data_IF_675616889769
#
_entry.id   IF_675616889769
#
_cell.length_a   1.000
_cell.length_b   1.000
_cell.length_c   1.000
_cell.angle_alpha   90.00
_cell.angle_beta   90.00
_cell.angle_gamma   90.00
#
_symmetry.space_group_name_H-M   'P 1'
#
loop_
_entity.id
_entity.type
_entity.pdbx_description
1 polymer ?
#
# COMPACT_ATOMS: atom_id res chain seq x y z
N UNK A 1 -16.02 23.24 32.21
CA UNK A 1 -16.74 23.73 33.33
C UNK A 1 -17.71 24.50 32.43
N UNK A 2 -19.14 24.51 32.43
CA UNK A 2 -20.24 23.40 31.97
C UNK A 2 -20.99 23.94 31.13
N UNK A 3 -21.67 23.19 30.35
CA UNK A 3 -22.48 21.85 30.34
C UNK A 3 -23.65 22.37 31.37
N UNK A 4 -24.96 22.37 30.91
CA UNK A 4 -26.09 22.01 30.71
C UNK A 4 -27.16 23.03 30.09
N UNK A 5 -28.70 22.63 29.42
CA UNK A 5 -29.18 21.24 29.23
C UNK A 5 -30.55 21.80 27.76
N UNK A 6 -31.26 21.13 27.44
CA UNK A 6 -31.24 19.82 27.33
C UNK A 6 -32.42 19.11 26.12
N UNK A 7 -31.88 18.05 25.68
CA UNK A 7 -32.55 16.83 24.20
C UNK A 7 -34.24 16.56 24.71
N UNK A 8 -34.85 16.79 23.90
CA UNK A 8 -35.96 16.06 23.61
C UNK A 8 -36.92 16.50 22.48
N UNK A 9 -36.19 15.66 21.29
CA UNK A 9 -37.40 15.32 20.00
C UNK A 9 -37.27 13.51 20.39
N UNK A 10 -38.43 13.15 20.92
CA UNK A 10 -38.82 11.71 21.40
C UNK A 10 -38.52 10.82 19.86
N UNK A 11 -38.35 9.79 19.83
CA UNK A 11 -38.62 8.84 19.45
C UNK A 11 -40.15 8.79 19.07
N UNK A 12 -40.57 8.25 17.76
CA UNK A 12 -41.44 7.58 17.41
C UNK A 12 -41.47 6.67 15.55
N UNK A 13 -41.75 5.14 15.94
CA UNK A 13 -42.07 4.27 14.65
C UNK A 13 -41.13 3.79 13.89
N UNK A 14 -40.14 2.65 14.42
CA UNK A 14 -41.03 1.30 14.19
C UNK A 14 -41.56 1.17 12.84
N UNK A 15 -40.88 -0.37 12.05
CA UNK A 15 -41.03 -1.16 10.80
C UNK A 15 -39.98 -0.73 9.76
N UNK A 16 -39.35 -1.55 9.13
CA UNK A 16 -39.92 -3.25 9.04
C UNK A 16 -38.57 -4.28 8.62
N UNK A 17 -38.59 -5.34 9.75
CA UNK A 17 -37.88 -6.21 9.38
C UNK A 17 -38.59 -7.26 8.85
N UNK A 18 -37.87 -7.21 7.86
CA UNK A 18 -38.91 -8.60 6.72
C UNK A 18 -37.55 -9.66 7.00
N UNK A 19 -38.07 -11.15 7.44
CA UNK A 19 -37.55 -12.25 7.08
C UNK A 19 -38.11 -13.26 6.20
N UNK A 20 -37.00 -13.71 5.52
CA UNK A 20 -36.97 -14.81 4.83
C UNK A 20 -37.50 -14.37 3.37
N UNK A 21 -36.22 -14.85 2.32
CA UNK A 21 -36.61 -14.65 1.01
C UNK A 21 -35.19 -16.62 1.13
N UNK A 22 -36.14 -17.53 1.43
CA UNK A 22 -35.45 -18.43 0.65
C UNK A 22 -36.25 -18.77 -0.90
N UNK A 23 -35.62 -18.27 -1.94
CA UNK A 23 -35.76 -18.47 -3.15
C UNK A 23 -34.85 -19.49 -3.69
N UNK A 24 -35.34 -20.69 -3.87
CA UNK A 24 -34.41 -21.38 -4.81
C UNK A 24 -35.34 -21.42 -6.35
N UNK A 25 -34.48 -20.56 -6.84
CA UNK A 25 -34.46 -20.15 -8.15
C UNK A 25 -33.45 -20.62 -9.28
N UNK A 26 -33.78 -21.86 -9.70
CA UNK A 26 -32.93 -22.40 -10.88
C UNK A 26 -32.14 -21.41 -11.65
N UNK A 27 -31.13 -20.57 -11.59
CA UNK A 27 -30.65 -20.24 -12.60
C UNK A 27 -29.96 -21.12 -13.34
N UNK A 28 -30.27 -20.81 -14.60
CA UNK A 28 -29.68 -21.79 -15.96
C UNK A 28 -28.27 -20.82 -15.81
N UNK A 29 -27.41 -21.64 -15.75
CA UNK A 29 -25.87 -21.35 -15.65
C UNK A 29 -25.48 -20.44 -16.74
N UNK A 30 -25.11 -19.20 -16.78
CA UNK A 30 -23.99 -18.42 -17.52
C UNK A 30 -22.75 -18.62 -16.50
N UNK A 31 -21.98 -19.94 -16.89
CA UNK A 31 -20.53 -19.91 -16.08
C UNK A 31 -20.02 -18.69 -16.56
N UNK A 32 -20.17 -17.71 -15.37
CA UNK A 32 -18.70 -17.03 -15.57
C UNK A 32 -17.58 -18.14 -15.23
N UNK A 33 -17.11 -18.68 -16.82
CA UNK A 33 -15.61 -19.03 -16.26
C UNK A 33 -14.82 -18.36 -15.81
N UNK A 34 -14.65 -18.42 -14.53
CA UNK A 34 -13.44 -17.71 -13.64
C UNK A 34 -12.10 -18.42 -14.65
N UNK A 35 -12.20 -17.85 -15.80
CA UNK A 35 -10.73 -18.14 -16.13
C UNK A 35 -9.81 -17.28 -15.04
N UNK A 36 -9.33 -17.59 -14.36
CA UNK A 36 -8.08 -17.46 -13.19
C UNK A 36 -7.05 -17.08 -14.22
N UNK A 37 -7.26 -15.80 -14.60
CA UNK A 37 -6.60 -14.95 -15.28
C UNK A 37 -5.05 -15.40 -14.62
N UNK A 38 -4.63 -16.73 -14.91
CA UNK A 38 -3.14 -17.36 -14.44
C UNK A 38 -2.29 -16.02 -14.29
N UNK A 39 -2.01 -15.37 -13.12
CA UNK A 39 -1.19 -14.48 -12.96
C UNK A 39 -0.03 -14.85 -13.60
N UNK A 40 0.63 -14.10 -14.73
CA UNK A 40 1.33 -14.55 -15.04
C UNK A 40 2.73 -14.04 -14.24
N UNK A 41 2.96 -14.54 -13.50
CA UNK A 41 3.96 -13.95 -12.52
C UNK A 41 5.48 -13.94 -13.29
N UNK A 42 5.42 -12.86 -14.38
CA UNK A 42 6.73 -12.57 -14.27
C UNK A 42 8.24 -12.77 -13.62
N UNK A 43 8.65 -14.03 -13.69
CA UNK A 43 9.23 -13.99 -12.45
C UNK A 43 10.64 -13.16 -12.42
N UNK A 44 10.50 -12.66 -10.96
CA UNK A 44 11.46 -11.60 -10.98
C UNK A 44 12.60 -12.47 -10.81
N UNK A 45 13.96 -12.46 -12.17
CA UNK A 45 14.52 -13.33 -12.58
C UNK A 45 16.01 -12.15 -11.30
N UNK A 46 16.24 -13.01 -10.11
CA UNK A 46 16.99 -12.01 -9.03
C UNK A 46 18.74 -12.15 -10.53
N UNK A 47 19.34 -10.97 -10.35
CA UNK A 47 20.36 -10.89 -11.50
C UNK A 47 21.51 -11.87 -10.64
N UNK A 48 22.45 -12.26 -11.31
CA UNK A 48 23.55 -12.93 -10.51
C UNK A 48 24.03 -11.35 -9.73
N UNK A 49 24.96 -12.64 -8.51
CA UNK A 49 25.51 -11.03 -7.58
C UNK A 49 26.94 -11.13 -8.13
N UNK A 50 27.63 -10.07 -9.07
CA UNK A 50 28.58 -10.24 -9.39
C UNK A 50 29.87 -9.12 -8.50
N UNK A 51 28.80 -7.82 -7.89
CA UNK A 51 29.53 -6.62 -7.09
C UNK A 51 29.21 -7.14 -5.55
N UNK A 52 30.08 -6.21 -5.08
CA UNK A 52 29.81 -5.64 -3.74
C UNK A 52 28.68 -5.25 -3.47
N UNK A 53 28.05 -4.28 -4.50
CA UNK A 53 27.08 -3.72 -4.04
C UNK A 53 25.72 -4.47 -4.80
N UNK A 54 25.84 -5.57 -5.42
CA UNK A 54 24.81 -6.53 -5.60
C UNK A 54 24.74 -7.25 -4.29
N UNK A 55 25.79 -7.35 -3.69
CA UNK A 55 25.54 -8.20 -2.65
C UNK A 55 25.09 -7.75 -1.12
N UNK A 56 25.22 -6.36 -1.07
CA UNK A 56 24.48 -5.00 -0.70
C UNK A 56 23.01 -4.84 -0.66
N UNK A 57 22.43 -4.98 -2.06
CA UNK A 57 21.32 -4.36 -2.28
C UNK A 57 20.46 -5.92 -2.06
N UNK A 58 20.57 -7.34 -2.25
CA UNK A 58 20.55 -8.36 -1.78
C UNK A 58 20.12 -8.22 -0.31
N UNK A 59 21.06 -7.95 0.69
CA UNK A 59 21.13 -7.86 1.93
C UNK A 59 20.24 -6.71 3.01
N UNK A 60 19.78 -5.43 2.10
CA UNK A 60 18.94 -5.02 2.07
C UNK A 60 17.54 -5.76 1.57
N UNK A 61 17.73 -5.80 0.71
CA UNK A 61 16.13 -6.54 0.33
C UNK A 61 15.61 -7.73 1.50
N UNK A 62 16.66 -8.55 1.62
CA UNK A 62 16.39 -9.64 2.40
C UNK A 62 15.67 -8.78 4.08
N UNK A 63 16.66 -8.31 4.36
CA UNK A 63 16.13 -7.33 5.47
C UNK A 63 14.42 -6.60 5.69
N UNK A 64 14.02 -6.71 4.26
CA UNK A 64 12.60 -5.84 4.54
C UNK A 64 12.06 -6.88 3.77
N UNK A 65 12.14 -8.14 4.17
CA UNK A 65 10.93 -9.21 3.62
C UNK A 65 11.10 -9.93 2.62
N UNK A 66 12.82 -9.89 1.76
CA UNK A 66 13.27 -10.60 0.81
C UNK A 66 12.44 -10.78 -0.82
N UNK A 67 12.45 -11.31 -1.60
CA UNK A 67 12.05 -11.27 -2.98
C UNK A 67 10.13 -11.17 -3.36
N UNK A 68 9.60 -12.29 -1.97
CA UNK A 68 8.25 -12.02 -2.20
C UNK A 68 7.39 -10.71 -1.35
N UNK A 69 8.16 -10.04 -0.31
CA UNK A 69 7.66 -8.67 -0.30
C UNK A 69 8.14 -8.03 -1.53
N UNK A 70 9.16 -8.25 -1.67
CA UNK A 70 9.40 -7.44 -3.24
C UNK A 70 8.85 -7.14 -4.29
N UNK A 71 8.00 -8.44 -4.70
CA UNK A 71 7.10 -8.92 -5.83
C UNK A 71 5.78 -7.96 -5.34
N UNK A 72 5.27 -7.92 -3.80
CA UNK A 72 4.32 -7.38 -3.83
C UNK A 72 4.38 -5.79 -3.28
N UNK A 73 5.40 -5.62 -3.20
CA UNK A 73 5.55 -4.07 -2.57
C UNK A 73 5.10 -2.84 -4.12
N UNK A 74 4.34 -2.06 -4.32
CA UNK A 74 3.77 -0.93 -5.07
C UNK A 74 5.08 0.18 -4.49
N UNK A 75 5.52 0.71 -3.57
CA UNK A 75 5.99 1.83 -3.46
C UNK A 75 7.46 1.73 -2.54
N UNK A 76 8.66 2.13 -2.92
CA UNK A 76 9.43 2.01 -2.55
C UNK A 76 10.30 3.15 -2.19
N UNK A 77 10.58 3.84 -0.95
CA UNK A 77 10.71 5.04 -0.40
C UNK A 77 12.03 4.78 0.35
N UNK A 78 13.20 5.57 -0.16
CA UNK A 78 14.69 5.96 0.67
C UNK A 78 14.57 7.36 0.98
N UNK A 79 15.12 7.43 2.30
CA UNK A 79 15.56 8.52 2.99
C UNK A 79 16.91 8.60 3.38
N UNK A 80 17.67 9.41 2.58
CA UNK A 80 18.93 10.15 3.10
C UNK A 80 19.09 11.35 3.57
N UNK A 81 19.59 11.27 4.98
CA UNK A 81 20.05 12.26 5.33
C UNK A 81 21.61 12.23 5.66
N UNK A 82 22.09 13.64 5.69
CA UNK A 82 23.55 13.97 5.38
C UNK A 82 23.61 15.57 5.84
N UNK A 83 24.93 15.05 6.50
CA UNK A 83 25.29 16.51 7.59
C UNK A 83 26.20 17.20 6.57
N UNK A 84 25.79 18.93 6.47
CA UNK A 84 26.89 19.38 5.77
C UNK A 84 28.27 19.91 5.97
N UNK A 85 28.80 20.11 6.06
CA UNK A 85 30.34 20.79 6.46
C UNK A 85 30.30 22.25 7.39
N UNK A 86 28.88 23.03 7.21
CA UNK A 86 28.30 23.62 7.73
C UNK A 86 27.54 23.25 8.98
N UNK A 87 27.55 21.88 9.42
CA UNK A 87 26.55 21.15 10.12
C UNK A 87 24.78 21.33 9.84
N UNK A 88 24.41 21.54 8.85
CA UNK A 88 23.23 21.68 8.40
C UNK A 88 23.11 20.27 7.85
N UNK A 89 21.59 19.42 8.24
CA UNK A 89 21.05 18.26 7.88
C UNK A 89 20.55 18.61 6.62
N UNK A 90 20.95 17.92 6.08
CA UNK A 90 19.83 17.58 4.49
C UNK A 90 19.40 16.54 4.55
N UNK A 91 17.83 16.43 4.37
CA UNK A 91 17.35 15.19 3.59
C UNK A 91 16.76 15.45 2.07
N UNK A 92 16.84 14.63 2.05
CA UNK A 92 16.64 14.21 0.81
C UNK A 92 15.45 12.47 0.47
N UNK A 93 14.02 12.70 0.23
CA UNK A 93 13.42 11.28 -0.02
C UNK A 93 12.99 11.34 -1.05
N UNK A 94 13.04 10.08 -1.71
CA UNK A 94 12.67 9.26 -2.79
C UNK A 94 11.58 8.27 -2.84
N UNK A 95 10.92 8.67 -3.41
CA UNK A 95 9.76 7.78 -3.68
C UNK A 95 9.73 7.22 -5.05
N UNK A 96 9.21 5.94 -5.08
CA UNK A 96 9.03 5.49 -6.71
C UNK A 96 7.90 4.55 -6.09
N UNK A 97 7.13 4.49 -7.79
CA UNK A 97 5.68 3.68 -7.56
C UNK A 97 6.24 2.78 -8.63
N UNK A 98 6.71 2.07 -8.29
CA UNK A 98 6.96 0.59 -9.77
C UNK A 98 6.48 0.12 -10.32
N UNK A 99 5.14 0.34 -10.24
CA UNK A 99 4.19 -0.39 -11.06
C UNK A 99 4.03 0.64 -11.99
N UNK A 100 3.81 1.76 -12.05
CA UNK A 100 3.68 2.96 -13.00
C UNK A 100 4.66 3.44 -13.37
N UNK A 101 6.36 2.86 -12.78
CA UNK A 101 7.55 3.57 -13.24
C UNK A 101 7.71 5.42 -12.52
N UNK A 102 6.86 5.67 -11.86
CA UNK A 102 7.10 7.10 -11.66
C UNK A 102 7.80 7.29 -10.46
N UNK A 103 8.59 8.47 -10.47
CA UNK A 103 9.78 8.62 -9.32
C UNK A 103 9.01 10.18 -9.09
N UNK A 104 9.56 10.49 -7.84
CA UNK A 104 9.41 11.53 -6.93
C UNK A 104 10.79 11.99 -6.04
N UNK A 105 11.33 12.88 -6.16
CA UNK A 105 12.06 13.72 -5.06
C UNK A 105 11.73 14.43 -4.13
N UNK A 106 11.27 14.40 -3.14
CA UNK A 106 10.99 15.46 -2.30
C UNK A 106 12.56 16.20 -1.26
N UNK A 107 12.28 17.80 -1.39
CA UNK A 107 13.49 18.47 -0.64
C UNK A 107 12.45 18.70 0.55
N UNK A 108 13.21 18.93 1.95
CA UNK A 108 13.23 19.43 2.91
C UNK A 108 13.28 21.29 2.67
N UNK A 109 12.21 21.53 2.05
CA UNK A 109 12.13 23.38 2.35
C UNK A 109 12.64 23.88 3.73
N UNK A 110 13.73 24.27 3.19
CA UNK A 110 14.56 25.28 4.44
C UNK A 110 13.38 26.63 5.48
N UNK A 111 13.69 26.94 6.15
CA UNK A 111 12.80 27.57 7.06
C UNK A 111 13.43 28.75 6.41
N UNK A 112 12.46 29.84 6.00
CA UNK A 112 12.43 30.92 5.56
C UNK A 112 13.64 31.37 6.34
#
# INVERSE_FOLDING_TARGET
MNIHSDPSIRFLLAGLFVLAGCGSGDEPGAGYDATATSEASVAFDMPPIETRADSIALSIMEAHGGVDAWRRIRYVRFDFGFEGADGKRVARRHLWDRFRNRYRVEWQTGSD
#
